data_IF_452258876982
#
_entry.id   IF_452258876982
#
_cell.length_a   1.000
_cell.length_b   1.000
_cell.length_c   1.000
_cell.angle_alpha   90.00
_cell.angle_beta   90.00
_cell.angle_gamma   90.00
#
_symmetry.space_group_name_H-M   'P 1'
#
loop_
_entity.id
_entity.type
_entity.pdbx_description
1 polymer ?
#
# COMPACT_ATOMS: atom_id res chain seq x y z
N UNK A 1 5.43 -28.58 -46.70
CA UNK A 1 5.17 -28.87 -45.11
C UNK A 1 3.78 -29.94 -44.62
N UNK A 2 4.09 -31.01 -44.65
CA UNK A 2 3.18 -32.06 -44.41
C UNK A 2 1.97 -31.40 -43.41
N UNK A 3 0.92 -31.58 -44.00
CA UNK A 3 -0.38 -31.77 -42.87
C UNK A 3 -0.78 -32.40 -41.90
N UNK A 4 0.21 -33.21 -41.54
CA UNK A 4 0.22 -34.43 -40.76
C UNK A 4 1.24 -33.94 -39.07
N UNK A 5 2.59 -33.08 -39.87
CA UNK A 5 3.08 -32.49 -38.76
C UNK A 5 2.91 -30.90 -38.39
N UNK A 6 1.66 -30.53 -39.27
CA UNK A 6 1.20 -28.99 -38.71
C UNK A 6 -0.09 -29.17 -37.38
N UNK A 7 -0.66 -30.74 -37.74
CA UNK A 7 -1.64 -31.55 -36.44
C UNK A 7 -1.15 -31.99 -35.50
N UNK A 8 0.41 -32.65 -35.49
CA UNK A 8 0.93 -33.23 -34.00
C UNK A 8 1.80 -31.37 -33.43
N UNK A 9 1.89 -30.40 -34.26
CA UNK A 9 2.41 -29.33 -33.35
C UNK A 9 1.60 -28.74 -32.83
N UNK A 10 -0.22 -28.31 -33.02
CA UNK A 10 -1.46 -28.23 -32.31
C UNK A 10 -1.83 -28.74 -31.35
N UNK A 11 -1.44 -29.81 -31.90
CA UNK A 11 -1.76 -30.86 -30.13
C UNK A 11 -0.48 -30.99 -29.58
N UNK A 12 0.34 -30.59 -29.40
CA UNK A 12 1.29 -30.63 -28.20
C UNK A 12 1.40 -28.61 -27.23
N UNK A 13 0.46 -27.91 -28.31
CA UNK A 13 0.18 -26.81 -27.70
C UNK A 13 -0.52 -26.80 -26.77
N UNK A 14 -1.80 -27.55 -27.03
CA UNK A 14 -2.95 -28.01 -26.45
C UNK A 14 -2.66 -29.12 -25.19
N UNK A 15 -1.88 -29.65 -24.71
CA UNK A 15 -1.00 -30.37 -24.21
C UNK A 15 -0.56 -29.84 -23.10
N UNK A 16 0.32 -28.72 -23.59
CA UNK A 16 1.24 -27.45 -22.51
C UNK A 16 0.49 -26.61 -21.81
N UNK A 17 -0.48 -25.85 -21.98
CA UNK A 17 -1.65 -25.25 -21.53
C UNK A 17 -1.76 -25.77 -19.87
N UNK A 18 -2.51 -26.65 -20.03
CA UNK A 18 -3.43 -27.20 -18.65
C UNK A 18 -1.88 -27.48 -17.41
N UNK A 19 -1.07 -27.83 -18.02
CA UNK A 19 0.30 -27.35 -17.37
C UNK A 19 1.03 -26.31 -16.69
N UNK A 20 0.40 -25.24 -17.65
CA UNK A 20 0.50 -24.29 -17.08
C UNK A 20 -0.42 -23.73 -16.51
N UNK A 21 -1.20 -24.33 -15.52
CA UNK A 21 -1.98 -24.25 -14.58
C UNK A 21 -1.13 -24.27 -12.96
N UNK A 22 -0.34 -23.08 -13.16
CA UNK A 22 0.16 -22.32 -11.79
C UNK A 22 -0.80 -22.66 -11.09
N UNK A 23 -0.78 -23.61 -10.07
CA UNK A 23 -1.53 -23.44 -8.79
C UNK A 23 -2.24 -22.64 -8.37
N UNK A 24 -2.91 -21.51 -7.58
CA UNK A 24 -3.06 -20.53 -7.11
C UNK A 24 -2.03 -20.46 -5.42
N UNK A 25 -0.49 -19.79 -5.84
CA UNK A 25 0.17 -19.87 -4.93
C UNK A 25 -0.43 -19.58 -3.61
N UNK A 26 -0.43 -20.03 -2.55
CA UNK A 26 -1.11 -19.90 -1.39
C UNK A 26 -0.65 -18.73 -0.80
N UNK A 27 -1.88 -17.30 -0.80
CA UNK A 27 -1.63 -16.66 0.12
C UNK A 27 -0.38 -15.81 0.53
N UNK A 28 0.36 -15.59 -0.40
CA UNK A 28 1.48 -14.67 0.29
C UNK A 28 0.91 -12.96 -0.28
N UNK A 29 0.65 -12.23 0.86
CA UNK A 29 -0.02 -11.34 0.86
C UNK A 29 1.19 -10.34 0.66
N UNK A 30 1.07 -9.70 -0.36
CA UNK A 30 2.31 -8.52 -1.15
C UNK A 30 2.09 -7.63 -0.31
N UNK A 31 2.71 -6.98 0.52
CA UNK A 31 3.14 -6.57 1.27
C UNK A 31 2.62 -4.68 0.60
N UNK A 32 3.00 -4.52 -0.96
CA UNK A 32 3.24 -3.50 -1.80
C UNK A 32 1.58 -3.31 -2.09
N UNK A 33 0.50 -4.40 -1.81
CA UNK A 33 -0.69 -4.17 -2.80
C UNK A 33 -1.66 -3.75 -1.63
N UNK A 34 -1.77 -2.19 -1.63
CA UNK A 34 -2.43 -1.40 -0.83
C UNK A 34 -3.55 -1.44 -1.41
N UNK A 35 -5.16 -1.35 -0.93
CA UNK A 35 -6.34 -1.35 -1.51
C UNK A 35 -7.11 -0.06 -1.27
N UNK A 36 -7.91 0.48 -1.81
CA UNK A 36 -8.68 1.53 -1.59
C UNK A 36 -9.44 1.52 -0.45
N UNK A 37 -9.68 2.24 0.98
CA UNK A 37 -10.67 2.06 1.91
C UNK A 37 -12.10 2.01 1.52
N UNK A 38 -12.52 0.88 2.24
CA UNK A 38 -13.74 0.16 1.56
C UNK A 38 -13.69 -0.91 0.50
N UNK A 39 -12.76 -1.24 0.27
CA UNK A 39 -12.42 -2.13 -0.94
C UNK A 39 -13.02 -3.57 0.32
N UNK A 40 -13.41 -4.55 -0.64
CA UNK A 40 -13.59 -5.91 0.20
C UNK A 40 -12.47 -6.72 0.56
N UNK A 41 -12.95 -7.98 0.96
CA UNK A 41 -11.29 -9.06 0.95
C UNK A 41 -11.44 -9.54 -0.44
N UNK A 42 -9.77 -9.58 -0.66
CA UNK A 42 -9.28 -9.55 -1.98
C UNK A 42 -9.91 -10.37 -3.15
N UNK A 43 -10.35 -11.60 -2.62
CA UNK A 43 -10.89 -12.34 -3.29
C UNK A 43 -12.20 -12.15 -4.11
N UNK A 44 -13.32 -11.52 -3.13
CA UNK A 44 -14.46 -10.80 -3.28
C UNK A 44 -14.59 -9.50 -4.43
N UNK A 45 -13.53 -8.89 -3.46
CA UNK A 45 -13.15 -7.72 -4.42
C UNK A 45 -12.82 -7.79 -5.88
N UNK A 46 -11.72 -8.61 -6.14
CA UNK A 46 -11.52 -9.00 -7.73
C UNK A 46 -12.67 -9.49 -8.36
N UNK A 47 -13.85 -10.40 -7.79
CA UNK A 47 -15.24 -11.10 -8.32
C UNK A 47 -15.70 -10.05 -8.71
N UNK A 48 -15.64 -8.93 -7.92
CA UNK A 48 -17.02 -7.44 -7.82
C UNK A 48 -16.57 -6.54 -8.48
N UNK A 49 -14.71 -6.37 -8.79
CA UNK A 49 -14.33 -5.25 -9.68
C UNK A 49 -13.91 -5.40 -11.12
N UNK A 50 -15.11 -4.47 -11.89
CA UNK A 50 -15.24 -4.72 -13.60
C UNK A 50 -14.07 -3.72 -13.91
N UNK A 51 -12.96 -3.56 -13.27
CA UNK A 51 -12.01 -2.43 -13.79
C UNK A 51 -12.21 -1.41 -14.77
N UNK A 52 -13.05 -0.59 -14.26
CA UNK A 52 -13.63 0.75 -14.80
C UNK A 52 -13.24 1.79 -15.22
N UNK A 53 -12.53 2.14 -13.80
CA UNK A 53 -11.30 2.96 -13.44
C UNK A 53 -11.90 4.42 -12.91
N UNK A 54 -13.52 3.93 -12.70
CA UNK A 54 -13.61 5.50 -12.20
C UNK A 54 -12.82 5.76 -10.96
N UNK A 55 -12.92 4.67 -10.01
CA UNK A 55 -12.27 5.04 -8.60
C UNK A 55 -10.89 5.75 -8.30
N UNK A 56 -10.20 5.87 -9.77
CA UNK A 56 -8.72 6.51 -9.79
C UNK A 56 -9.17 7.24 -10.57
N UNK A 57 -10.09 7.70 -11.48
CA UNK A 57 -10.44 8.87 -12.05
C UNK A 57 -10.42 9.96 -11.13
N UNK A 58 -11.30 10.02 -9.87
CA UNK A 58 -11.60 10.70 -9.19
C UNK A 58 -11.04 10.51 -8.02
N UNK A 59 -9.69 10.16 -8.00
CA UNK A 59 -8.48 10.28 -6.43
C UNK A 59 -7.99 11.68 -6.66
N UNK A 60 -8.19 12.75 -5.92
CA UNK A 60 -8.09 13.82 -5.56
C UNK A 60 -6.35 14.03 -5.73
N UNK A 61 -5.64 12.96 -5.07
CA UNK A 61 -4.40 13.01 -5.16
C UNK A 61 -3.74 12.16 -6.29
N UNK A 62 -4.67 11.92 -7.10
CA UNK A 62 -3.96 10.44 -7.92
C UNK A 62 -3.54 9.84 -7.40
N UNK A 63 -3.57 9.10 -6.25
CA UNK A 63 -2.90 8.47 -5.57
C UNK A 63 -3.01 6.80 -6.11
N UNK A 64 -4.78 6.65 -6.64
CA UNK A 64 -4.98 5.56 -6.96
C UNK A 64 -4.36 5.39 -8.41
N UNK A 65 -3.58 3.93 -8.51
CA UNK A 65 -3.08 3.50 -9.73
C UNK A 65 -3.72 1.81 -10.06
N UNK A 66 -3.56 2.14 -11.63
CA UNK A 66 -3.99 0.14 -11.89
C UNK A 66 -2.54 -0.65 -11.45
N UNK A 67 -2.95 -1.72 -10.96
CA UNK A 67 -2.28 -2.81 -11.27
C UNK A 67 -1.71 -3.40 -12.41
N UNK A 68 -0.37 -4.02 -12.37
CA UNK A 68 0.34 -4.95 -13.14
C UNK A 68 -0.16 -6.32 -12.93
N UNK A 69 0.67 -6.33 -12.66
CA UNK A 69 1.09 -7.85 -11.80
C UNK A 69 1.06 -8.18 -10.31
N UNK A 70 1.12 -7.26 -9.61
CA UNK A 70 1.44 -7.10 -8.09
C UNK A 70 -0.01 -7.88 -7.77
N UNK A 71 -0.65 -7.63 -7.95
CA UNK A 71 -2.09 -8.52 -7.55
C UNK A 71 -2.56 -9.85 -8.42
N UNK A 72 -2.13 -10.97 -9.02
CA UNK A 72 -1.59 -11.23 -10.02
C UNK A 72 -2.94 -11.27 -11.40
N UNK A 73 -2.84 -11.79 -12.21
CA UNK A 73 -3.33 -11.80 -13.34
C UNK A 73 -4.47 -11.50 -13.48
N UNK A 74 -5.40 -11.91 -12.40
CA UNK A 74 -6.64 -11.82 -12.19
C UNK A 74 -6.95 -10.48 -11.99
N UNK A 75 -5.87 -9.60 -11.14
CA UNK A 75 -5.80 -8.49 -10.48
C UNK A 75 -5.55 -6.96 -11.42
N UNK A 76 -4.70 -7.58 -12.69
CA UNK A 76 -4.46 -6.44 -13.65
C UNK A 76 -5.82 -5.27 -13.94
N UNK A 77 -5.03 -4.20 -14.06
CA UNK A 77 -5.89 -2.95 -14.37
C UNK A 77 -6.79 -2.67 -12.51
N UNK A 78 -6.91 -3.04 -11.65
CA UNK A 78 -7.41 -3.17 -10.73
C UNK A 78 -6.87 -2.09 -9.41
N UNK A 79 -7.38 -0.98 -8.71
CA UNK A 79 -6.77 -0.08 -8.63
C UNK A 79 -6.37 -0.21 -7.08
N UNK A 80 -5.17 0.32 -6.90
CA UNK A 80 -4.45 -0.02 -5.73
C UNK A 80 -3.95 1.39 -4.94
N UNK A 81 -3.14 2.17 -4.50
CA UNK A 81 -2.84 3.10 -3.76
C UNK A 81 -1.58 3.15 -4.20
N UNK A 82 -0.36 4.30 -4.53
CA UNK A 82 0.99 3.99 -4.86
C UNK A 82 1.59 5.25 -4.32
N UNK A 83 1.67 4.99 -3.08
CA UNK A 83 2.17 6.23 -1.71
C UNK A 83 3.05 7.24 -2.45
N UNK A 84 3.89 6.59 -4.22
CA UNK A 84 4.77 7.28 -4.63
C UNK A 84 4.35 8.62 -5.27
N UNK A 85 3.16 8.35 -5.92
CA UNK A 85 2.76 9.56 -7.03
C UNK A 85 1.51 10.13 -6.06
N UNK A 86 0.92 9.36 -5.22
CA UNK A 86 0.29 10.36 -4.49
C UNK A 86 -0.10 9.33 -2.81
N UNK A 87 -1.32 10.16 -2.31
CA UNK A 87 -1.46 9.35 -0.60
C UNK A 87 -3.24 9.26 -0.60
N UNK A 88 -3.26 8.57 0.37
CA UNK A 88 -5.66 8.82 0.47
C UNK A 88 -5.10 10.17 1.71
N UNK A 89 -6.25 10.64 0.95
CA UNK A 89 -6.96 12.10 1.69
C UNK A 89 -7.63 11.41 2.69
N UNK A 90 -7.34 11.92 4.19
CA UNK A 90 -8.41 11.54 5.52
C UNK A 90 -9.47 11.66 4.94
N UNK A 91 -9.98 12.58 5.02
CA UNK A 91 -11.92 13.07 4.81
C UNK A 91 -12.05 12.25 3.70
N UNK A 92 -11.53 11.64 2.83
CA UNK A 92 -11.94 11.80 1.26
C UNK A 92 -12.71 10.24 1.34
N UNK A 93 -14.18 9.87 0.38
CA UNK A 93 -14.48 8.57 0.23
C UNK A 93 -14.92 8.43 -0.88
N UNK A 94 -14.49 9.54 -1.95
CA UNK A 94 -15.06 9.22 -3.75
C UNK A 94 -14.75 7.86 -4.02
N UNK A 95 -13.83 7.81 -3.67
CA UNK A 95 -13.89 6.22 -4.82
C UNK A 95 -14.78 4.81 -4.20
N UNK A 96 -15.35 4.92 -3.23
CA UNK A 96 -16.38 4.22 -2.87
C UNK A 96 -17.82 4.86 -3.51
N UNK A 97 -17.94 5.79 -3.62
CA UNK A 97 -19.35 6.46 -3.83
C UNK A 97 -19.11 6.49 -5.32
N UNK A 98 -18.31 6.39 -6.38
CA UNK A 98 -18.56 5.80 -8.07
C UNK A 98 -18.65 4.57 -8.07
N UNK A 99 -17.97 3.93 -7.15
CA UNK A 99 -17.66 2.37 -7.91
C UNK A 99 -19.72 1.76 -7.99
N UNK A 100 -19.51 1.03 -9.19
CA UNK A 100 -21.03 0.48 -9.61
C UNK A 100 -21.16 -0.61 -9.05
N UNK A 101 -20.47 -1.71 -8.81
CA UNK A 101 -20.19 -2.73 -8.50
C UNK A 101 -20.31 -2.98 -6.53
N UNK A 102 -19.84 -2.13 -6.10
CA UNK A 102 -19.63 -2.18 -4.50
C UNK A 102 -18.34 -2.96 -4.54
N UNK A 103 -17.43 -3.14 -5.23
CA UNK A 103 -16.20 -3.80 -4.77
C UNK A 103 -15.63 -2.81 -3.59
N UNK A 104 -15.89 -1.48 -4.03
CA UNK A 104 -15.08 -0.74 -2.75
C UNK A 104 -16.90 0.07 -2.47
N UNK A 105 -16.94 -0.60 -0.80
CA UNK A 105 -18.11 0.18 -0.27
C UNK A 105 -18.23 1.41 -0.13
N UNK A 106 -19.29 1.97 -0.08
CA UNK A 106 -19.93 2.94 0.28
C UNK A 106 -19.23 3.85 1.50
N UNK A 107 -17.99 4.70 2.02
CA UNK A 107 -17.93 4.72 3.67
C UNK A 107 -18.78 6.08 3.48
N UNK A 108 -18.98 6.73 4.72
CA UNK A 108 -19.18 7.82 5.50
C UNK A 108 -17.38 8.59 5.95
N UNK A 109 -17.48 9.99 6.10
CA UNK A 109 -16.21 10.41 6.46
C UNK A 109 -15.91 9.49 7.72
N UNK A 110 -16.47 9.56 8.71
CA UNK A 110 -16.54 8.65 10.19
C UNK A 110 -16.29 7.60 10.39
N UNK A 111 -16.68 6.86 8.92
CA UNK A 111 -16.35 5.48 8.80
C UNK A 111 -15.02 4.80 8.35
N UNK A 112 -14.67 5.49 7.40
CA UNK A 112 -13.55 5.49 6.42
C UNK A 112 -12.51 6.33 7.54
N UNK A 113 -12.34 7.39 8.09
CA UNK A 113 -11.31 7.41 9.18
C UNK A 113 -11.19 6.44 10.19
N UNK A 114 -11.98 5.44 10.15
CA UNK A 114 -11.48 4.04 11.58
C UNK A 114 -10.83 2.95 10.75
N UNK A 115 -11.33 2.92 8.71
CA UNK A 115 -10.79 1.98 8.61
C UNK A 115 -9.30 2.41 7.97
N UNK A 116 -8.32 1.04 8.49
CA UNK A 116 -7.17 0.68 8.29
C UNK A 116 -6.95 0.25 6.96
N UNK A 117 -5.96 1.25 6.28
CA UNK A 117 -5.49 0.41 4.19
C UNK A 117 -4.34 -0.41 4.48
N UNK A 118 -3.92 -0.33 5.70
CA UNK A 118 -2.36 -0.55 5.82
C UNK A 118 -1.59 0.39 7.12
N UNK A 119 -0.51 -0.49 7.43
CA UNK A 119 0.30 -0.15 8.03
C UNK A 119 1.90 1.17 7.80
N UNK A 120 2.05 1.93 8.43
CA UNK A 120 3.93 2.77 8.06
C UNK A 120 4.67 2.05 8.47
N UNK A 121 5.89 1.44 7.98
CA UNK A 121 7.09 1.37 8.68
C UNK A 121 8.33 2.25 8.25
N UNK A 122 9.02 2.24 9.13
CA UNK A 122 10.39 3.49 9.02
C UNK A 122 11.46 2.27 8.91
N UNK A 123 12.23 2.61 7.42
CA UNK A 123 13.52 2.00 7.05
C UNK A 123 14.37 3.07 8.04
N UNK A 124 14.89 2.42 8.85
CA UNK A 124 16.06 3.23 10.42
C UNK A 124 17.29 3.53 9.20
N UNK A 125 17.80 2.84 8.33
CA UNK A 125 19.11 3.01 7.37
C UNK A 125 18.90 4.24 6.56
N UNK A 126 17.48 4.70 6.55
CA UNK A 126 17.59 5.45 5.49
C UNK A 126 17.30 6.28 5.92
N UNK A 127 16.48 6.59 6.91
CA UNK A 127 15.83 7.72 8.04
C UNK A 127 16.64 8.75 8.34
N UNK A 128 16.68 10.11 8.10
CA UNK A 128 17.47 10.86 8.10
C UNK A 128 17.84 10.93 10.22
N UNK A 129 16.96 11.00 11.07
CA UNK A 129 17.56 11.02 12.22
C UNK A 129 18.04 9.32 12.48
N UNK A 130 17.62 8.80 12.16
CA UNK A 130 17.92 7.58 12.33
C UNK A 130 19.66 7.11 11.86
N UNK A 131 19.89 7.15 10.30
CA UNK A 131 20.97 7.18 9.69
C UNK A 131 22.08 7.88 9.73
N UNK A 132 21.85 9.31 9.84
CA UNK A 132 22.30 10.18 9.67
C UNK A 132 22.95 11.36 10.96
N UNK A 133 22.03 10.93 11.81
CA UNK A 133 21.32 12.21 12.98
C UNK A 133 21.34 13.36 12.90
N UNK A 134 20.49 13.64 11.79
CA UNK A 134 19.82 15.04 11.07
C UNK A 134 18.59 14.88 11.63
N UNK A 135 18.14 16.45 12.10
CA UNK A 135 16.89 17.01 12.60
C UNK A 135 15.65 16.33 10.77
N UNK A 136 14.51 15.30 11.74
CA UNK A 136 13.67 15.49 10.33
C UNK A 136 12.15 15.49 11.01
N UNK A 137 11.68 15.93 10.90
CA UNK A 137 9.77 16.20 11.25
C UNK A 137 8.80 15.50 10.69
N UNK A 138 9.21 16.03 9.35
CA UNK A 138 8.21 15.97 8.04
C UNK A 138 6.82 15.01 8.15
N UNK A 139 7.63 13.03 8.96
CA UNK A 139 6.34 12.35 8.70
C UNK A 139 5.25 12.70 9.59
N UNK A 140 5.54 13.26 10.81
CA UNK A 140 5.05 13.77 12.13
C UNK A 140 3.54 14.54 11.50
N UNK A 141 4.83 15.88 11.15
CA UNK A 141 3.78 17.09 10.69
C UNK A 141 3.04 17.01 9.75
N UNK A 142 3.04 15.97 9.08
CA UNK A 142 2.10 16.00 7.66
C UNK A 142 0.88 14.59 8.69
N UNK A 143 1.48 13.85 9.22
CA UNK A 143 -0.02 12.93 9.71
C UNK A 143 -1.21 13.51 10.25
N UNK A 144 -2.39 13.19 9.53
CA UNK A 144 -4.05 13.53 9.19
C UNK A 144 -4.35 13.26 10.36
N UNK A 145 -4.09 12.13 11.04
CA UNK A 145 -4.79 11.55 12.58
C UNK A 145 -5.05 12.70 13.48
N UNK A 146 -6.47 13.17 14.28
CA UNK A 146 -5.85 13.76 15.52
C UNK A 146 -5.31 13.49 16.42
N UNK A 147 -5.10 12.49 16.55
CA UNK A 147 -3.90 11.60 17.65
C UNK A 147 -2.98 11.40 16.17
N UNK A 148 -1.90 12.49 16.69
CA UNK A 148 -0.89 11.67 15.60
C UNK A 148 -0.14 10.40 16.00
N UNK A 149 -0.24 9.79 14.40
CA UNK A 149 -0.05 8.04 14.63
C UNK A 149 1.76 8.16 14.23
N UNK A 150 2.80 9.22 14.16
CA UNK A 150 3.79 9.38 14.22
C UNK A 150 4.56 10.24 15.09
N UNK A 151 5.08 9.85 16.05
CA UNK A 151 5.93 10.79 17.76
C UNK A 151 7.39 10.20 17.44
N UNK A 152 7.52 11.21 18.52
CA UNK A 152 9.42 10.98 18.07
C UNK A 152 9.80 10.38 19.58
N UNK A 153 10.75 9.71 19.84
CA UNK A 153 11.36 9.31 20.36
C UNK A 153 13.02 10.15 20.86
N UNK A 154 13.43 10.92 21.49
CA UNK A 154 14.67 11.85 21.32
C UNK A 154 16.19 10.84 22.09
N UNK A 155 16.48 10.58 21.63
CA UNK A 155 18.39 10.34 21.26
C UNK A 155 19.13 11.31 21.41
N UNK A 156 20.37 11.18 22.34
CA UNK A 156 21.45 11.54 22.31
C UNK A 156 22.42 11.01 21.51
N UNK A 157 23.10 11.75 20.70
CA UNK A 157 24.40 11.56 19.60
C UNK A 157 25.62 12.43 19.76
N UNK A 158 26.30 11.97 19.64
CA UNK A 158 27.86 12.02 19.63
C UNK A 158 28.05 13.04 18.65
N UNK A 159 27.94 14.13 18.83
CA UNK A 159 28.60 15.23 17.38
C UNK A 159 30.20 14.46 17.40
N UNK A 160 30.23 15.07 15.89
CA UNK A 160 32.06 14.96 15.56
C UNK A 160 32.63 16.20 16.28
N UNK A 161 32.20 17.51 16.77
CA UNK A 161 32.92 18.12 17.51
C UNK A 161 33.29 17.73 18.93
N UNK A 162 32.81 16.96 19.44
CA UNK A 162 33.06 16.56 21.17
C UNK A 162 32.07 16.71 21.48
N UNK A 163 30.32 17.49 20.80
CA UNK A 163 28.99 17.88 21.52
C UNK A 163 28.28 16.53 21.87
N UNK A 164 27.16 16.75 22.05
CA UNK A 164 25.82 15.91 22.25
C UNK A 164 24.81 16.87 21.66
N UNK A 165 24.42 16.11 20.18
CA UNK A 165 22.82 16.18 19.75
C UNK A 165 21.82 15.63 20.20
N UNK A 166 20.68 16.47 20.30
CA UNK A 166 19.70 15.39 20.74
C UNK A 166 18.72 15.23 19.29
N UNK A 167 18.57 14.49 18.92
CA UNK A 167 17.69 14.24 18.04
C UNK A 167 16.28 13.22 18.17
N UNK A 168 15.51 13.50 17.30
CA UNK A 168 14.04 13.16 17.46
C UNK A 168 14.23 12.18 16.27
N UNK A 169 13.56 10.95 16.89
CA UNK A 169 13.90 10.06 16.03
C UNK A 169 12.07 9.06 15.65
N UNK A 170 11.52 9.33 14.55
CA UNK A 170 9.92 9.02 14.66
C UNK A 170 9.59 7.51 14.78
N UNK A 171 8.62 7.42 15.54
CA UNK A 171 8.13 6.20 15.56
C UNK A 171 6.74 6.23 15.36
N UNK A 172 5.83 5.11 14.32
CA UNK A 172 4.82 4.72 14.20
C UNK A 172 4.01 4.22 15.26
N UNK A 173 2.70 4.48 15.69
CA UNK A 173 1.99 3.88 16.67
C UNK A 173 1.12 2.98 15.62
N UNK A 174 1.38 1.55 15.38
CA UNK A 174 0.40 0.85 14.60
C UNK A 174 -1.16 1.15 15.13
N UNK A 175 -1.74 1.25 16.05
CA UNK A 175 -3.06 1.40 16.45
C UNK A 175 -3.84 2.78 16.16
N UNK A 176 -2.60 3.80 15.66
CA UNK A 176 -3.27 4.80 14.99
C UNK A 176 -3.22 5.22 13.81
N UNK A 177 -2.28 4.80 13.38
CA UNK A 177 -1.76 4.11 11.93
C UNK A 177 -3.35 3.65 10.98
N UNK A 178 -3.41 4.61 9.71
CA UNK A 178 -4.64 4.12 9.08
C UNK A 178 -4.03 3.75 7.59
N UNK A 179 -2.47 3.58 7.46
CA UNK A 179 -1.98 3.54 6.18
C UNK A 179 -2.06 4.95 4.98
N UNK A 180 -2.49 5.85 5.27
CA UNK A 180 -2.77 7.04 4.49
C UNK A 180 -1.79 7.47 2.85
N UNK A 181 -0.44 6.76 3.35
CA UNK A 181 0.59 6.90 2.50
C UNK A 181 1.27 8.47 2.69
N UNK A 182 0.36 9.65 3.07
CA UNK A 182 0.70 11.14 3.29
C UNK A 182 2.34 11.28 3.58
N UNK A 183 2.73 10.14 4.78
CA UNK A 183 4.12 10.57 5.25
C UNK A 183 5.25 10.28 3.92
N UNK A 184 5.03 8.93 3.49
CA UNK A 184 5.75 8.44 2.58
C UNK A 184 5.73 9.07 0.97
N UNK A 185 4.82 9.81 0.61
CA UNK A 185 4.45 10.81 -0.12
C UNK A 185 5.90 12.23 -0.09
N UNK A 186 5.29 12.39 0.96
CA UNK A 186 6.31 13.75 1.72
C UNK A 186 7.90 13.68 2.53
N UNK A 187 8.19 12.46 2.52
CA UNK A 187 9.04 11.72 2.97
C UNK A 187 10.79 13.05 1.96
N UNK A 188 11.32 13.69 2.50
CA UNK A 188 12.18 14.47 1.72
C UNK A 188 13.48 13.32 0.76
N UNK A 189 13.67 11.73 1.77
CA UNK A 189 14.06 10.68 0.85
C UNK A 189 13.76 10.84 -0.72
N UNK A 190 14.02 10.92 -1.35
CA UNK A 190 13.11 11.11 -2.52
C UNK A 190 13.09 9.35 -3.37
N UNK A 191 14.47 8.95 -3.53
CA UNK A 191 14.27 7.58 -4.76
C UNK A 191 13.92 6.77 -4.29
N UNK A 192 13.79 6.32 -2.44
CA UNK A 192 13.44 5.14 -2.05
C UNK A 192 13.10 5.89 -0.34
N UNK A 193 11.83 6.05 -0.33
CA UNK A 193 11.54 7.42 1.00
C UNK A 193 11.67 6.01 2.14
N UNK A 194 12.37 6.74 3.19
CA UNK A 194 12.78 6.23 4.29
C UNK A 194 11.71 5.61 5.17
N UNK A 195 10.18 6.16 5.02
CA UNK A 195 8.96 5.87 5.69
C UNK A 195 8.30 4.98 4.46
N UNK A 196 7.76 3.98 4.31
CA UNK A 196 7.18 3.56 3.65
C UNK A 196 5.54 2.92 4.24
N UNK A 197 4.62 2.72 3.47
CA UNK A 197 3.38 2.06 4.00
C UNK A 197 3.22 0.33 3.34
N UNK A 198 2.55 0.00 3.68
CA UNK A 198 2.80 -1.69 3.47
C UNK A 198 1.03 -1.79 3.74
N UNK A 199 0.64 -3.52 2.99
CA UNK A 199 -1.00 -3.53 3.28
C UNK A 199 -1.09 -4.06 4.87
N UNK A 200 -0.07 -4.21 5.78
CA UNK A 200 -0.20 -4.82 7.17
C UNK A 200 -1.07 -4.28 7.60
N UNK A 201 -1.79 -4.87 8.66
CA UNK A 201 -2.64 -4.72 9.36
C UNK A 201 -3.97 -3.95 9.07
N UNK A 202 -4.46 -3.72 7.45
CA UNK A 202 -5.89 -3.90 6.77
C UNK A 202 -6.57 -4.01 7.40
N UNK A 203 -8.23 -3.28 7.66
CA UNK A 203 -8.90 -3.86 8.31
C UNK A 203 -9.67 -4.87 7.31
N UNK A 204 -9.74 -4.91 5.77
CA UNK A 204 -9.98 -6.47 5.06
C UNK A 204 -9.49 -7.26 5.16
N UNK A 205 -8.60 -7.79 5.65
CA UNK A 205 -7.68 -8.97 5.84
C UNK A 205 -7.74 -9.53 7.27
N UNK A 206 -8.22 -10.47 7.62
CA UNK A 206 -8.07 -11.13 9.40
C UNK A 206 -6.90 -11.58 9.07
N UNK A 207 -5.64 -12.11 8.44
CA UNK A 207 -4.80 -12.71 8.40
C UNK A 207 -3.46 -11.97 7.98
N UNK A 208 -3.88 -10.43 7.74
CA UNK A 208 -2.95 -9.42 7.41
C UNK A 208 -2.68 -8.74 8.47
N UNK A 209 -2.43 -9.30 9.43
CA UNK A 209 -2.15 -8.63 10.99
C UNK A 209 -0.40 -8.40 11.18
N UNK A 210 -0.02 -7.03 11.49
CA UNK A 210 1.69 -7.19 11.98
C UNK A 210 2.16 -8.01 12.83
N UNK A 211 3.06 -8.87 13.10
CA UNK A 211 3.63 -9.79 13.98
C UNK A 211 3.84 -8.46 15.27
N UNK A 212 3.06 -8.30 16.04
CA UNK A 212 3.50 -7.09 16.85
C UNK A 212 4.69 -7.94 17.60
N UNK A 213 6.36 -7.53 17.38
CA UNK A 213 7.47 -7.70 17.69
C UNK A 213 8.01 -7.22 19.22
#
# INVERSE_FOLDING_TARGET
MRKRTLLISLSSGIVAVPLLRISPSEKTLKPELIRPPGSLEEKEFLRRCVKCGECMKVCLTNGLQPTLFEAGVEGIWSPRLVPLIGYCSYNCTLCGQVCPTGAIKKLSTGEKTKVKIGLAFIDQSRCLPYAFGKSCIVCEEHCPTPKKAIWFHEKEIGDRGGGRLSVKQPVVDPELCIGCGICEYKCPVKDLPAIRITSAGESRSKVNQPLLV
#
